data_IF_206301871054
#
_entry.id   IF_206301871054
#
_cell.length_a   1.000
_cell.length_b   1.000
_cell.length_c   1.000
_cell.angle_alpha   90.00
_cell.angle_beta   90.00
_cell.angle_gamma   90.00
#
_symmetry.space_group_name_H-M   'P 1'
#
loop_
_entity.id
_entity.type
_entity.pdbx_description
1 polymer ?
#
# COMPACT_ATOMS: atom_id res chain seq x y z
N UNK A 1 26.15 -45.16 53.52
CA UNK A 1 25.70 -44.58 54.36
C UNK A 1 25.46 -43.87 54.15
N UNK A 2 23.94 -42.94 54.19
CA UNK A 2 23.28 -42.35 55.35
C UNK A 2 23.72 -40.78 55.97
N UNK A 3 23.34 -39.59 55.47
CA UNK A 3 22.31 -38.73 56.70
C UNK A 3 21.52 -37.97 55.54
N UNK A 4 20.24 -37.66 55.41
CA UNK A 4 19.15 -37.15 55.92
C UNK A 4 19.46 -35.92 56.54
N UNK A 5 19.08 -34.50 56.66
CA UNK A 5 17.96 -33.83 57.29
C UNK A 5 17.57 -32.85 55.79
N UNK A 6 16.22 -32.53 55.89
CA UNK A 6 15.44 -31.55 55.66
C UNK A 6 15.63 -30.23 55.95
N UNK A 7 15.45 -29.01 55.62
CA UNK A 7 15.34 -27.77 55.90
C UNK A 7 14.42 -27.16 55.07
N UNK A 8 13.03 -27.24 55.70
CA UNK A 8 11.34 -26.76 54.78
C UNK A 8 11.59 -24.87 55.15
N UNK A 9 11.27 -24.36 54.07
CA UNK A 9 10.40 -22.97 53.99
C UNK A 9 9.48 -22.71 52.99
N UNK A 10 8.34 -22.40 53.54
CA UNK A 10 7.35 -21.92 52.55
C UNK A 10 7.25 -20.24 52.42
N UNK A 11 7.37 -20.39 51.47
CA UNK A 11 6.85 -18.43 50.85
C UNK A 11 5.71 -18.84 49.89
N UNK A 12 4.59 -18.44 49.88
CA UNK A 12 3.80 -18.62 48.44
C UNK A 12 3.58 -17.10 48.46
N UNK A 13 3.48 -16.43 46.84
CA UNK A 13 2.93 -15.83 46.39
C UNK A 13 1.97 -16.25 45.27
N UNK A 14 0.90 -16.05 45.29
CA UNK A 14 -0.25 -15.81 44.64
C UNK A 14 0.29 -14.42 43.73
N UNK A 15 0.54 -14.25 42.38
CA UNK A 15 -0.16 -12.72 41.47
C UNK A 15 -0.61 -13.31 39.95
N UNK A 16 -1.56 -13.92 39.50
CA UNK A 16 -2.00 -12.98 39.55
C UNK A 16 -2.39 -11.64 38.40
N UNK A 17 -2.60 -12.62 37.06
CA UNK A 17 -2.73 -11.84 35.69
C UNK A 17 -2.00 -10.71 35.26
N UNK A 18 -0.96 -10.22 34.67
CA UNK A 18 -1.31 -9.25 33.85
C UNK A 18 -1.01 -9.87 32.66
N UNK A 19 -2.29 -9.83 31.57
CA UNK A 19 -2.07 -10.16 30.52
C UNK A 19 -0.92 -9.16 29.79
N UNK A 20 -0.33 -9.78 28.98
CA UNK A 20 1.03 -8.96 27.90
C UNK A 20 -0.14 -7.99 27.28
N UNK A 21 -0.65 -7.25 27.17
CA UNK A 21 -0.92 -6.08 26.43
C UNK A 21 0.11 -5.43 25.29
N UNK A 22 -0.43 -6.07 24.54
CA UNK A 22 0.67 -5.05 22.80
C UNK A 22 0.36 -3.52 23.35
N UNK A 23 1.38 -3.43 23.37
CA UNK A 23 1.64 -1.67 23.05
C UNK A 23 1.13 -1.21 21.69
N UNK A 24 -0.17 -0.88 21.71
CA UNK A 24 -0.55 -0.09 20.74
C UNK A 24 0.47 1.47 20.90
N UNK A 25 0.88 1.72 20.01
CA UNK A 25 1.49 2.88 20.26
C UNK A 25 0.74 3.87 19.38
N UNK A 26 -0.33 4.23 20.38
CA UNK A 26 -1.17 5.46 20.71
C UNK A 26 -0.31 6.74 20.07
N UNK A 27 0.08 7.02 18.83
CA UNK A 27 0.57 8.54 18.62
C UNK A 27 -0.39 9.21 19.02
N UNK A 28 -0.06 10.14 20.12
CA UNK A 28 -1.39 11.22 20.62
C UNK A 28 -0.88 12.49 19.89
N UNK A 29 -1.24 12.55 18.47
CA UNK A 29 -2.00 13.45 17.68
C UNK A 29 -2.58 14.28 19.11
N UNK A 30 -2.39 15.76 18.78
CA UNK A 30 -2.68 16.94 19.91
C UNK A 30 -3.96 17.47 19.55
N UNK A 31 -4.97 17.07 19.42
CA UNK A 31 -6.45 17.21 18.90
C UNK A 31 -6.45 19.02 19.91
N UNK A 32 -6.11 19.73 18.98
CA UNK A 32 -6.61 20.99 19.59
C UNK A 32 -8.10 21.44 18.67
N UNK A 33 -9.05 21.47 19.92
CA UNK A 33 -10.01 21.74 20.03
C UNK A 33 -10.13 23.29 19.92
N UNK A 34 -10.50 23.40 18.60
CA UNK A 34 -10.52 25.18 17.60
C UNK A 34 -12.11 24.83 17.02
N UNK A 35 -12.64 25.62 17.16
CA UNK A 35 -14.52 25.40 16.60
C UNK A 35 -14.48 26.41 15.77
N UNK A 36 -14.03 26.49 14.26
CA UNK A 36 -14.31 27.12 13.52
C UNK A 36 -15.19 26.49 12.09
N UNK A 37 -16.31 26.18 12.09
CA UNK A 37 -17.60 25.48 11.47
C UNK A 37 -17.14 26.38 10.15
N UNK A 38 -15.89 27.17 8.93
CA UNK A 38 -16.02 27.50 8.03
C UNK A 38 -14.57 27.45 6.98
N UNK A 39 -13.79 26.32 7.45
CA UNK A 39 -12.93 25.70 7.06
C UNK A 39 -13.41 24.75 5.99
N UNK A 40 -14.06 24.41 5.41
CA UNK A 40 -14.69 23.43 4.49
C UNK A 40 -14.16 24.37 3.25
N UNK A 41 -12.83 25.56 3.22
CA UNK A 41 -12.29 25.80 2.00
C UNK A 41 -12.61 24.50 1.24
N UNK A 42 -12.74 24.95 -0.23
CA UNK A 42 -12.70 24.22 -1.06
C UNK A 42 -11.15 23.60 -1.44
N UNK A 43 -11.22 22.24 -1.09
CA UNK A 43 -10.18 21.34 -1.01
C UNK A 43 -9.66 21.99 -2.76
N UNK A 44 -9.16 22.65 -3.55
CA UNK A 44 -8.79 22.84 -5.18
C UNK A 44 -8.00 22.00 -5.15
N UNK A 45 -7.82 20.62 -4.31
CA UNK A 45 -6.40 19.90 -4.65
C UNK A 45 -7.45 18.53 -4.78
N UNK A 46 -6.40 17.41 -5.48
CA UNK A 46 -6.33 15.88 -5.04
C UNK A 46 -6.62 15.20 -3.54
N UNK A 47 -7.50 14.79 -3.41
CA UNK A 47 -7.56 13.39 -2.34
C UNK A 47 -7.21 11.98 -2.40
N UNK A 48 -6.57 11.42 -1.59
CA UNK A 48 -6.71 10.09 -1.97
C UNK A 48 -7.11 9.18 -0.70
N UNK A 49 -8.00 8.59 -0.91
CA UNK A 49 -8.30 7.26 0.35
C UNK A 49 -7.55 5.92 0.20
N UNK A 50 -7.51 5.39 0.84
CA UNK A 50 -6.04 4.02 0.79
C UNK A 50 -6.90 3.01 1.57
N UNK A 51 -7.12 1.84 0.76
CA UNK A 51 -7.52 -0.01 1.52
C UNK A 51 -6.06 -0.43 1.17
N UNK A 52 -5.33 -0.93 1.98
CA UNK A 52 -4.36 -1.96 1.73
C UNK A 52 -5.48 -3.24 2.32
N UNK A 53 -5.41 -4.36 1.36
CA UNK A 53 -5.20 -5.47 1.64
C UNK A 53 -4.23 -6.26 2.13
N UNK A 54 -3.94 -6.81 3.15
CA UNK A 54 -2.71 -6.99 3.83
C UNK A 54 -1.85 -6.70 5.04
N UNK A 55 -1.36 -7.25 5.68
CA UNK A 55 -0.38 -6.55 6.56
C UNK A 55 1.30 -7.15 6.79
N UNK A 56 1.92 -7.38 5.60
CA UNK A 56 2.86 -7.75 5.37
C UNK A 56 3.32 -6.65 4.61
N UNK A 57 4.96 -6.52 4.75
CA UNK A 57 5.88 -5.79 4.03
C UNK A 57 5.49 -4.95 3.02
N UNK A 58 4.90 -5.83 1.79
CA UNK A 58 4.74 -5.55 0.48
C UNK A 58 3.59 -4.44 0.81
N UNK A 59 2.53 -4.68 1.86
CA UNK A 59 1.97 -3.82 1.95
C UNK A 59 1.49 -2.60 2.91
N UNK A 60 3.11 -2.67 3.54
CA UNK A 60 3.83 -1.45 4.21
C UNK A 60 4.27 -0.64 3.54
N UNK A 61 4.88 -0.84 1.96
CA UNK A 61 5.24 -0.28 1.12
C UNK A 61 4.50 0.36 0.04
N UNK A 62 3.43 -0.39 -0.23
CA UNK A 62 2.77 0.12 -1.05
C UNK A 62 1.81 1.30 -0.25
N UNK A 63 1.10 1.56 1.19
CA UNK A 63 0.78 1.94 1.14
C UNK A 63 1.49 3.37 2.01
N UNK A 64 2.75 3.17 1.84
CA UNK A 64 3.67 4.54 2.16
C UNK A 64 4.08 5.02 0.77
N UNK A 65 4.07 4.56 -0.25
CA UNK A 65 4.35 5.39 -1.73
C UNK A 65 3.39 5.61 -2.35
N UNK A 66 1.75 5.52 -1.92
CA UNK A 66 1.01 6.09 -2.18
C UNK A 66 0.28 6.96 -1.28
N UNK A 67 0.38 7.52 0.14
CA UNK A 67 0.37 8.18 0.70
C UNK A 67 1.57 9.28 0.66
N UNK A 68 2.80 9.31 0.00
CA UNK A 68 3.71 9.85 -0.37
C UNK A 68 3.36 10.76 -1.79
N UNK A 69 2.30 9.56 -2.55
CA UNK A 69 1.69 10.50 -3.90
C UNK A 69 1.01 11.39 -3.80
N UNK A 70 -0.15 10.79 -2.67
CA UNK A 70 -1.64 11.67 -2.70
C UNK A 70 -1.32 13.05 -1.94
N UNK A 71 0.12 13.39 -0.81
CA UNK A 71 -0.06 14.62 -0.65
C UNK A 71 0.83 15.67 -1.16
N UNK A 72 1.34 14.91 -2.61
CA UNK A 72 1.72 15.65 -3.50
C UNK A 72 0.95 15.96 -4.83
N UNK A 73 -0.33 15.46 -4.82
CA UNK A 73 -1.05 15.67 -5.86
C UNK A 73 -1.73 16.79 -5.05
N UNK A 74 -2.16 17.17 -3.77
CA UNK A 74 -3.08 18.19 -3.43
C UNK A 74 -2.75 19.22 -4.09
N UNK A 75 -1.72 19.33 -4.74
CA UNK A 75 -1.72 21.06 -5.17
C UNK A 75 -1.70 21.19 -6.68
N UNK A 76 -2.28 19.75 -7.13
CA UNK A 76 -2.92 19.81 -8.65
C UNK A 76 -4.51 19.86 -8.91
N UNK A 77 -4.60 20.88 -9.64
CA UNK A 77 -6.34 21.47 -10.14
C UNK A 77 -6.68 20.83 -11.08
N UNK A 78 -5.45 20.44 -12.05
CA UNK A 78 -6.07 19.60 -13.12
C UNK A 78 -6.36 18.27 -12.95
N UNK A 79 -7.24 17.42 -13.26
CA UNK A 79 -7.79 16.39 -12.95
C UNK A 79 -7.23 15.44 -14.08
N UNK A 80 -7.07 15.68 -14.83
CA UNK A 80 -5.77 14.69 -15.70
C UNK A 80 -5.01 14.27 -15.75
N UNK A 81 -3.68 15.38 -15.39
CA UNK A 81 -2.56 15.65 -14.53
C UNK A 81 -2.53 14.92 -13.38
N UNK A 82 -3.54 14.90 -12.72
CA UNK A 82 -3.49 14.56 -11.31
C UNK A 82 -3.41 13.05 -11.29
N UNK A 83 -4.37 12.41 -12.48
CA UNK A 83 -4.36 10.98 -12.59
C UNK A 83 -2.86 10.32 -13.05
N UNK A 84 -3.12 11.23 -14.34
CA UNK A 84 -0.91 10.59 -14.69
C UNK A 84 -0.37 10.94 -13.90
N UNK A 85 -0.31 11.78 -13.21
CA UNK A 85 0.87 11.69 -11.94
C UNK A 85 0.71 10.49 -11.16
N UNK A 86 -0.63 10.62 -10.45
CA UNK A 86 -1.14 9.52 -9.49
C UNK A 86 -0.58 8.78 -10.18
N UNK A 87 -0.74 8.06 -11.04
CA UNK A 87 -0.03 6.65 -11.79
C UNK A 87 1.12 6.39 -11.56
N UNK A 88 2.05 7.27 -12.22
CA UNK A 88 3.36 7.08 -12.32
C UNK A 88 4.25 7.48 -11.60
N UNK A 89 3.69 8.47 -10.55
CA UNK A 89 4.37 7.97 -9.43
C UNK A 89 4.05 7.28 -8.27
N UNK A 90 3.04 6.48 -8.47
CA UNK A 90 2.64 5.25 -7.41
C UNK A 90 3.63 4.32 -7.64
N UNK A 91 3.86 4.00 -8.78
CA UNK A 91 4.37 2.70 -9.36
C UNK A 91 6.04 3.14 -9.47
N UNK A 92 6.78 4.26 -9.74
CA UNK A 92 8.02 4.48 -9.32
C UNK A 92 8.30 4.53 -7.66
N UNK A 93 7.39 5.54 -6.63
CA UNK A 93 7.42 4.85 -5.73
C UNK A 93 7.74 3.57 -4.70
N UNK A 94 6.40 2.77 -5.18
CA UNK A 94 6.54 1.49 -5.31
C UNK A 94 7.56 0.53 -5.80
N UNK A 95 8.42 1.19 -6.69
CA UNK A 95 9.44 0.56 -7.10
C UNK A 95 10.88 0.81 -6.49
N UNK A 96 10.83 1.86 -6.07
CA UNK A 96 11.70 2.52 -5.16
C UNK A 96 11.70 1.54 -3.81
N UNK A 97 10.53 1.47 -3.08
CA UNK A 97 10.26 0.59 -2.14
C UNK A 97 9.83 -0.55 -1.83
N UNK A 98 10.47 -1.09 -2.80
CA UNK A 98 9.98 -2.71 -2.83
C UNK A 98 11.44 -3.47 -2.05
N UNK A 99 10.70 -3.95 -1.12
CA UNK A 99 11.67 -4.57 0.09
C UNK A 99 12.12 -5.96 -0.83
N UNK A 100 11.49 -6.20 -1.52
CA UNK A 100 12.43 -7.76 -2.32
C UNK A 100 12.10 -7.62 -4.03
N UNK A 101 12.95 -6.76 -4.44
CA UNK A 101 13.17 -6.83 -6.01
C UNK A 101 13.39 -8.07 -6.66
N UNK A 102 13.88 -8.92 -6.27
CA UNK A 102 14.58 -9.73 -6.66
C UNK A 102 13.10 -10.98 -6.78
N UNK A 103 12.21 -11.15 -5.97
CA UNK A 103 10.73 -11.21 -5.93
C UNK A 103 9.97 -10.91 -6.66
N UNK A 104 10.09 -9.66 -6.32
CA UNK A 104 8.81 -8.85 -7.37
C UNK A 104 9.26 -8.21 -8.58
N UNK A 105 9.64 -8.13 -9.56
CA UNK A 105 10.04 -7.40 -10.84
C UNK A 105 9.49 -6.54 -11.56
N UNK A 106 7.86 -6.08 -10.56
CA UNK A 106 6.62 -5.07 -10.82
C UNK A 106 6.27 -4.73 -10.18
N UNK A 107 5.60 -3.21 -10.68
CA UNK A 107 5.12 -2.36 -9.45
C UNK A 107 3.75 -1.92 -10.46
N UNK A 108 2.57 -2.55 -10.40
CA UNK A 108 1.40 -2.23 -11.29
C UNK A 108 0.34 -1.02 -10.52
N UNK A 109 -0.15 -0.05 -11.28
CA UNK A 109 -1.33 0.76 -10.68
C UNK A 109 -1.91 0.99 -11.89
N UNK A 110 -3.38 0.03 -11.94
CA UNK A 110 -4.57 0.54 -12.93
C UNK A 110 -5.89 0.57 -12.10
N UNK A 111 -6.83 1.28 -12.82
CA UNK A 111 -8.04 2.06 -12.63
C UNK A 111 -8.89 1.01 -13.32
N UNK A 112 -9.05 0.13 -14.42
CA UNK A 112 -9.91 -0.63 -14.37
C UNK A 112 -9.62 -2.12 -14.53
N UNK A 113 -10.30 -3.06 -15.04
CA UNK A 113 -10.49 -4.52 -15.12
C UNK A 113 -9.14 -5.74 -15.14
N UNK A 114 -8.80 -6.02 -14.44
CA UNK A 114 -7.43 -6.74 -14.76
C UNK A 114 -7.46 -8.16 -14.46
N UNK A 115 -7.00 -9.26 -15.06
CA UNK A 115 -6.46 -10.54 -14.76
C UNK A 115 -5.30 -10.57 -14.86
N UNK A 116 -4.96 -12.17 -13.90
CA UNK A 116 -3.41 -12.23 -13.54
C UNK A 116 -3.47 -13.59 -13.75
N UNK A 117 -2.62 -14.10 -14.38
CA UNK A 117 -2.29 -15.31 -14.59
C UNK A 117 -2.11 -16.20 -13.55
N UNK A 118 -1.54 -15.91 -12.24
CA UNK A 118 -1.56 -16.46 -10.89
C UNK A 118 -1.96 -15.33 -9.84
N UNK A 119 -3.23 -15.39 -9.04
CA UNK A 119 -3.50 -14.52 -8.05
C UNK A 119 -2.57 -14.81 -6.87
N UNK A 120 -2.10 -15.80 -7.11
CA UNK A 120 -0.62 -15.87 -5.67
C UNK A 120 0.59 -15.00 -5.67
N UNK A 121 1.14 -14.99 -6.78
CA UNK A 121 2.17 -13.79 -7.51
C UNK A 121 1.64 -12.49 -7.54
N UNK A 122 0.72 -12.00 -6.81
CA UNK A 122 0.59 -10.71 -6.70
C UNK A 122 0.65 -10.65 -5.31
N UNK A 123 1.03 -9.36 -4.40
CA UNK A 123 1.09 -8.86 -3.22
C UNK A 123 1.57 -7.39 -3.07
N UNK A 124 0.82 -6.89 -1.33
CA UNK A 124 1.15 -5.53 -1.34
C UNK A 124 -0.17 -5.08 -1.96
N UNK A 125 -1.39 -5.53 -2.38
CA UNK A 125 -2.58 -5.04 -3.12
C UNK A 125 -2.97 -3.40 -2.56
N UNK A 126 -3.43 -2.71 -3.25
CA UNK A 126 -4.02 -1.58 -2.21
C UNK A 126 -5.34 -0.74 -3.28
N UNK A 127 -6.28 -0.83 -3.32
CA UNK A 127 -6.94 -0.10 -3.85
C UNK A 127 -7.13 1.39 -3.02
N UNK A 128 -7.43 2.70 -4.24
CA UNK A 128 -6.80 3.78 -3.79
C UNK A 128 -7.95 4.79 -4.55
N UNK A 129 -8.77 5.29 -3.84
CA UNK A 129 -9.89 6.09 -4.55
C UNK A 129 -9.36 7.84 -4.00
N UNK A 130 -9.19 8.18 -5.39
CA UNK A 130 -8.19 9.48 -5.98
C UNK A 130 -9.74 10.16 -5.99
N UNK A 131 -9.60 11.50 -5.23
CA UNK A 131 -10.84 12.54 -5.45
C UNK A 131 -10.46 13.74 -5.86
N UNK A 132 -11.40 14.61 -6.55
CA UNK A 132 -11.07 15.90 -6.77
C UNK A 132 -12.78 16.47 -7.17
N UNK A 133 -13.11 17.00 -5.86
CA UNK A 133 -14.80 17.61 -6.11
C UNK A 133 -15.61 16.91 -6.47
N UNK A 134 -16.16 16.62 -7.29
CA UNK A 134 -17.35 15.17 -7.57
C UNK A 134 -16.77 14.00 -8.63
N UNK A 135 -15.54 14.62 -8.90
CA UNK A 135 -14.33 13.75 -9.93
C UNK A 135 -14.19 12.45 -8.89
N UNK A 136 -14.25 10.96 -9.11
CA UNK A 136 -13.74 9.82 -8.29
C UNK A 136 -12.70 8.86 -9.36
N UNK A 137 -11.90 8.40 -9.21
CA UNK A 137 -11.16 7.16 -9.73
C UNK A 137 -10.83 6.22 -8.56
N UNK A 138 -11.23 5.03 -8.97
CA UNK A 138 -10.51 4.09 -7.95
C UNK A 138 -9.23 3.01 -8.82
N UNK A 139 -8.10 3.29 -8.46
CA UNK A 139 -6.63 2.45 -8.83
C UNK A 139 -6.31 1.32 -7.63
N UNK A 140 -6.67 0.26 -8.12
CA UNK A 140 -5.93 -0.91 -7.51
C UNK A 140 -4.04 -1.16 -7.94
N UNK A 141 -3.26 -1.22 -7.03
CA UNK A 141 -2.16 -0.48 -6.90
C UNK A 141 -1.35 -2.23 -6.43
N UNK A 142 -0.15 -2.82 -7.12
CA UNK A 142 -0.08 -4.22 -6.60
C UNK A 142 1.82 -4.39 -6.87
N UNK A 143 2.20 -5.42 -6.49
CA UNK A 143 3.60 -5.96 -7.08
C UNK A 143 3.32 -7.39 -7.89
N UNK A 144 4.18 -7.50 -8.69
CA UNK A 144 3.28 -9.29 -9.53
C UNK A 144 5.03 -9.45 -9.43
N UNK A 145 4.88 -11.11 -8.89
CA UNK A 145 6.01 -11.89 -9.06
C UNK A 145 6.82 -11.98 -10.53
N UNK A 146 7.94 -12.67 -10.38
CA UNK A 146 8.27 -13.13 -11.77
C UNK A 146 7.61 -14.90 -11.97
N UNK A 147 7.54 -15.34 -13.15
CA UNK A 147 6.65 -16.10 -13.55
C UNK A 147 5.36 -15.47 -14.24
N UNK A 148 4.79 -14.45 -14.05
CA UNK A 148 3.20 -14.50 -13.97
C UNK A 148 3.30 -13.01 -15.13
N UNK A 149 1.75 -12.74 -15.17
CA UNK A 149 1.35 -12.17 -16.43
C UNK A 149 0.13 -11.56 -15.46
N UNK A 150 0.49 -9.98 -16.12
CA UNK A 150 -0.78 -9.38 -16.08
C UNK A 150 -1.41 -8.54 -17.23
N UNK A 151 -2.88 -9.07 -17.37
CA UNK A 151 -3.92 -8.73 -18.60
C UNK A 151 -4.51 -7.41 -18.29
N UNK A 152 -4.51 -6.57 -19.08
CA UNK A 152 -5.55 -5.33 -19.17
C UNK A 152 -6.86 -5.45 -19.80
N UNK A 153 -7.80 -5.31 -19.13
CA UNK A 153 -9.17 -5.35 -19.64
C UNK A 153 -9.98 -4.06 -20.28
N UNK A 154 -8.77 -3.46 -20.99
CA UNK A 154 -9.02 -2.13 -21.23
C UNK A 154 -7.72 -1.03 -22.05
N UNK A 155 -8.34 0.21 -21.78
CA UNK A 155 -7.21 1.09 -22.26
C UNK A 155 -6.21 1.22 -21.60
N UNK A 156 -5.16 0.94 -21.79
CA UNK A 156 -3.57 1.21 -21.81
C UNK A 156 -2.78 2.42 -21.41
N UNK A 157 -3.86 3.67 -21.75
CA UNK A 157 -3.15 5.08 -21.48
C UNK A 157 -2.79 5.50 -20.27
N UNK A 158 -1.96 6.34 -19.99
CA UNK A 158 -1.10 6.39 -18.57
C UNK A 158 -2.27 7.57 -17.52
N UNK A 159 -3.05 7.94 -17.73
CA UNK A 159 -4.21 8.00 -16.82
C UNK A 159 -4.35 6.75 -16.08
N UNK A 160 -4.41 5.59 -16.66
CA UNK A 160 -5.15 4.03 -16.15
C UNK A 160 -4.33 3.64 -16.29
N UNK A 161 -3.09 2.95 -16.26
CA UNK A 161 -2.12 2.36 -16.23
C UNK A 161 -0.56 2.88 -16.04
N UNK A 162 -0.55 2.62 -15.42
CA UNK A 162 1.78 2.75 -14.84
C UNK A 162 1.80 1.18 -14.76
N UNK A 163 3.28 1.21 -15.09
CA UNK A 163 4.24 0.12 -14.85
C UNK A 163 5.47 0.72 -14.54
N UNK A 164 6.40 0.08 -12.97
CA UNK A 164 7.87 0.14 -12.84
C UNK A 164 8.04 -1.31 -12.78
N UNK A 165 8.87 -1.50 -13.35
CA UNK A 165 9.27 -2.92 -13.72
C UNK A 165 10.90 -2.83 -14.44
N UNK A 166 11.26 -4.40 -14.16
CA UNK A 166 12.71 -4.73 -14.37
C UNK A 166 12.60 -5.33 -15.94
N UNK A 167 13.20 -4.43 -16.68
CA UNK A 167 13.08 -5.13 -18.35
C UNK A 167 13.97 -5.76 -18.77
N UNK A 168 14.77 -6.45 -18.33
CA UNK A 168 15.49 -7.99 -18.17
C UNK A 168 14.51 -8.97 -18.07
N UNK A 169 13.64 -9.27 -16.93
CA UNK A 169 12.32 -9.89 -16.56
C UNK A 169 11.07 -9.67 -17.53
N UNK A 170 10.83 -8.58 -17.08
CA UNK A 170 9.38 -8.04 -17.89
C UNK A 170 9.69 -7.65 -19.42
N UNK A 171 8.48 -7.89 -19.51
CA UNK A 171 7.98 -7.64 -21.23
C UNK A 171 6.94 -6.77 -21.05
N UNK A 172 6.73 -5.60 -21.79
CA UNK A 172 5.71 -4.99 -21.98
C UNK A 172 5.00 -4.44 -23.54
N UNK A 173 3.78 -5.19 -23.91
CA UNK A 173 3.27 -5.55 -24.90
C UNK A 173 2.26 -3.92 -25.04
N UNK A 174 2.56 -2.88 -25.95
CA UNK A 174 2.33 -2.11 -25.97
C UNK A 174 1.06 -2.12 -26.94
N UNK A 175 0.97 -3.23 -27.49
CA UNK A 175 -0.20 -3.24 -28.42
C UNK A 175 -1.80 -3.46 -27.54
N UNK A 176 -1.41 -4.43 -26.30
CA UNK A 176 -2.49 -4.91 -25.22
C UNK A 176 -2.81 -4.35 -24.11
N UNK A 177 -1.97 -3.73 -23.85
CA UNK A 177 -1.21 -2.97 -22.42
C UNK A 177 -0.63 -3.93 -21.13
N UNK A 178 -0.32 -5.33 -21.80
CA UNK A 178 0.00 -6.43 -20.77
C UNK A 178 1.47 -6.32 -20.41
N UNK A 179 1.50 -7.14 -19.52
CA UNK A 179 2.90 -7.05 -18.54
C UNK A 179 3.16 -8.47 -18.56
N UNK A 180 4.21 -9.05 -19.68
CA UNK A 180 4.47 -10.49 -18.75
C UNK A 180 6.09 -10.54 -18.23
N UNK A 181 5.83 -11.39 -16.70
CA UNK A 181 7.38 -11.44 -15.80
C UNK A 181 7.89 -12.72 -15.98
N UNK A 182 9.10 -13.34 -16.05
CA UNK A 182 9.89 -14.35 -15.62
C UNK A 182 11.08 -14.04 -14.62
#
# INVERSE_FOLDING_TARGET
>A
MRFSVISLVLASALAADAAVVPMVAKASIPAKAGNDSHLVERQAGVAGAITTIGNGAMSVATGAAVNLVTDTLRAIVDWTKARETFTKQTTDEMWKKNPDPAKFPAAICYNQGYRVADPNGVDGKASVTLRSNVLKTNYDCMYMTGANQFFTDGDGGLINLSYSYDSKRCTFDQSTGDLSCK
#
